data_IF_320967614586
#
_entry.id   IF_320967614586
#
_cell.length_a   1.000
_cell.length_b   1.000
_cell.length_c   1.000
_cell.angle_alpha   90.00
_cell.angle_beta   90.00
_cell.angle_gamma   90.00
#
_symmetry.space_group_name_H-M   'P 1'
#
loop_
_entity.id
_entity.type
_entity.pdbx_description
1 polymer ?
#
# COMPACT_ATOMS: atom_id res chain seq x y z
N UNK A 1 -4.15 13.55 -24.58
CA UNK A 1 -5.07 12.25 -23.94
C UNK A 1 -4.51 12.30 -22.49
N UNK A 2 -5.20 11.51 -21.31
CA UNK A 2 -5.01 11.35 -19.93
C UNK A 2 -3.72 11.01 -19.75
N UNK A 3 -3.37 9.85 -20.59
CA UNK A 3 -1.76 9.10 -20.85
C UNK A 3 -0.35 10.30 -21.01
N UNK A 4 -0.69 11.47 -21.56
CA UNK A 4 0.02 12.63 -21.92
C UNK A 4 0.13 13.06 -21.00
N UNK A 5 -0.95 13.77 -20.09
CA UNK A 5 -1.61 14.86 -19.23
C UNK A 5 -0.88 14.17 -18.16
N UNK A 6 -0.67 13.00 -17.60
CA UNK A 6 -0.09 11.85 -16.60
C UNK A 6 1.23 11.54 -16.83
N UNK A 7 2.09 11.66 -18.09
CA UNK A 7 3.27 10.93 -18.33
C UNK A 7 4.26 11.14 -17.15
N UNK A 8 4.12 12.26 -16.88
CA UNK A 8 5.46 12.79 -15.95
C UNK A 8 5.39 11.65 -14.49
N UNK A 9 3.95 11.22 -14.48
CA UNK A 9 3.43 10.89 -12.62
C UNK A 9 3.39 9.18 -13.10
N UNK A 10 2.59 9.03 -14.75
CA UNK A 10 2.51 7.74 -14.75
C UNK A 10 3.23 6.87 -16.14
N UNK A 11 4.84 6.74 -16.32
CA UNK A 11 5.00 6.13 -17.17
C UNK A 11 4.87 4.79 -17.88
N UNK A 12 3.76 5.06 -18.57
CA UNK A 12 3.07 3.80 -19.30
C UNK A 12 3.64 4.20 -20.65
N UNK A 13 4.37 2.87 -21.05
CA UNK A 13 5.04 2.42 -22.32
C UNK A 13 3.99 2.04 -23.76
N UNK A 14 4.44 2.27 -24.93
CA UNK A 14 3.31 2.06 -25.66
C UNK A 14 3.16 0.64 -26.04
N UNK A 15 3.64 0.00 -25.71
CA UNK A 15 3.68 -1.62 -25.69
C UNK A 15 2.67 -2.20 -24.60
N UNK A 16 2.80 -2.04 -23.29
CA UNK A 16 1.69 -1.73 -22.32
C UNK A 16 0.13 -1.31 -22.83
N UNK A 17 1.00 0.19 -23.28
CA UNK A 17 -0.46 0.95 -22.95
C UNK A 17 -1.12 -0.16 -24.34
N UNK A 18 -0.68 -0.93 -25.69
CA UNK A 18 -1.48 -1.75 -26.63
C UNK A 18 -2.17 -2.82 -25.79
N UNK A 19 -1.60 -3.17 -25.28
CA UNK A 19 -2.10 -4.52 -23.86
C UNK A 19 -3.18 -4.37 -23.14
N UNK A 20 -2.91 -2.81 -22.62
CA UNK A 20 -4.17 -3.00 -21.71
C UNK A 20 -4.54 -1.50 -22.02
N UNK A 21 -4.92 -1.19 -22.67
CA UNK A 21 -5.67 0.53 -23.05
C UNK A 21 -7.05 0.54 -22.12
N UNK A 22 -7.81 0.06 -22.73
CA UNK A 22 -8.63 0.21 -21.73
C UNK A 22 -8.43 0.12 -20.19
N UNK A 23 -7.98 -0.35 -19.59
CA UNK A 23 -8.01 -0.38 -18.18
C UNK A 23 -7.13 0.95 -17.65
N UNK A 24 -5.89 1.33 -18.54
CA UNK A 24 -4.93 2.61 -18.39
C UNK A 24 -6.06 3.70 -18.74
N UNK A 25 -6.75 3.86 -19.37
CA UNK A 25 -7.79 4.90 -19.70
C UNK A 25 -8.76 5.30 -18.95
N UNK A 26 -9.45 3.22 -18.19
CA UNK A 26 -10.22 3.83 -17.09
C UNK A 26 -9.84 4.41 -16.40
N UNK A 27 -8.24 4.05 -15.03
CA UNK A 27 -8.04 3.84 -14.01
C UNK A 27 -7.51 5.53 -14.30
N UNK A 28 -6.56 6.10 -15.11
CA UNK A 28 -6.38 7.40 -15.24
C UNK A 28 -7.16 8.72 -15.54
N UNK A 29 -9.07 7.87 -16.04
CA UNK A 29 -10.13 8.97 -15.67
C UNK A 29 -10.57 9.36 -14.54
N UNK A 30 -10.49 8.08 -13.77
CA UNK A 30 -10.51 8.23 -12.22
C UNK A 30 -9.84 8.77 -11.20
N UNK A 31 -8.32 8.85 -11.56
CA UNK A 31 -6.98 9.55 -11.46
C UNK A 31 -7.48 10.85 -11.45
N UNK A 32 -8.49 10.97 -12.71
CA UNK A 32 -8.45 12.48 -13.26
C UNK A 32 -9.36 13.20 -12.65
N UNK A 33 -10.31 12.34 -11.88
CA UNK A 33 -11.59 13.30 -11.24
C UNK A 33 -11.61 13.03 -10.47
N UNK A 34 -10.61 12.29 -9.75
CA UNK A 34 -9.55 12.86 -8.05
C UNK A 34 -9.41 14.15 -7.56
N UNK A 35 -8.53 14.11 -8.68
CA UNK A 35 -7.46 15.49 -8.47
C UNK A 35 -8.19 16.79 -9.02
N UNK A 36 -9.03 16.59 -10.06
CA UNK A 36 -9.43 18.32 -10.75
C UNK A 36 -11.02 17.93 -10.05
N UNK A 37 -12.05 17.35 -10.14
CA UNK A 37 -12.83 17.93 -9.53
C UNK A 37 -13.29 19.24 -8.92
N UNK A 38 -13.91 19.66 -9.05
CA UNK A 38 -14.21 21.35 -8.43
C UNK A 38 -15.69 20.81 -7.52
N UNK A 39 -16.00 19.82 -7.70
CA UNK A 39 -17.22 18.53 -6.87
C UNK A 39 -16.39 17.06 -6.38
N UNK A 40 -15.48 17.19 -5.20
CA UNK A 40 -15.55 15.64 -4.90
C UNK A 40 -16.39 14.69 -4.95
N UNK A 41 -17.47 14.00 -5.78
CA UNK A 41 -18.44 13.22 -5.62
C UNK A 41 -17.92 11.83 -5.09
N UNK A 42 -17.43 12.07 -3.71
CA UNK A 42 -17.13 10.63 -3.31
C UNK A 42 -17.97 9.21 -3.19
N UNK A 43 -19.33 9.65 -3.86
CA UNK A 43 -20.10 8.05 -3.58
C UNK A 43 -19.74 7.57 -4.99
N UNK A 44 -19.60 8.60 -5.95
CA UNK A 44 -19.50 8.14 -7.36
C UNK A 44 -18.19 7.77 -7.73
N UNK A 45 -17.51 8.16 -6.87
CA UNK A 45 -15.73 8.36 -7.06
C UNK A 45 -15.67 6.49 -6.51
N UNK A 46 -15.68 6.17 -5.24
CA UNK A 46 -16.13 5.09 -4.71
C UNK A 46 -16.23 4.10 -5.71
N UNK A 47 -17.82 4.06 -5.91
CA UNK A 47 -18.61 2.96 -6.71
C UNK A 47 -17.37 2.93 -7.69
N UNK A 48 -17.29 4.17 -8.51
CA UNK A 48 -16.13 3.14 -9.69
C UNK A 48 -14.80 3.02 -9.63
N UNK A 49 -14.46 3.22 -8.10
CA UNK A 49 -12.92 2.18 -7.83
C UNK A 49 -13.24 0.96 -7.64
N UNK A 50 -14.37 0.54 -6.71
CA UNK A 50 -15.17 -0.51 -5.96
C UNK A 50 -14.94 -1.00 -7.47
N UNK A 51 -16.04 -0.79 -8.47
CA UNK A 51 -16.70 -2.11 -9.55
C UNK A 51 -15.34 -2.30 -10.21
N UNK A 52 -14.28 -0.77 -10.84
CA UNK A 52 -13.19 -1.34 -11.22
C UNK A 52 -11.84 -2.05 -10.98
N UNK A 53 -12.26 -2.58 -9.57
CA UNK A 53 -10.65 -3.34 -8.83
C UNK A 53 -10.53 -4.23 -10.26
N UNK A 54 -9.24 -4.48 -9.86
CA UNK A 54 -8.83 -5.20 -10.96
C UNK A 54 -7.96 -6.38 -10.42
N UNK A 55 -8.51 -7.08 -8.92
CA UNK A 55 -8.70 -8.25 -8.45
C UNK A 55 -9.73 -8.88 -8.53
N UNK A 56 -10.65 -8.51 -8.92
CA UNK A 56 -12.11 -9.20 -9.21
C UNK A 56 -11.99 -10.05 -10.06
N UNK A 57 -11.24 -10.14 -10.67
CA UNK A 57 -10.47 -10.77 -12.14
C UNK A 57 -9.61 -11.52 -11.94
N UNK A 58 -9.19 -11.62 -10.61
CA UNK A 58 -7.38 -12.11 -10.56
C UNK A 58 -7.08 -13.61 -10.75
N UNK A 59 -6.16 -13.63 -11.30
CA UNK A 59 -5.20 -15.28 -11.93
C UNK A 59 -4.79 -15.27 -12.98
N UNK A 60 -4.33 -16.00 -13.73
CA UNK A 60 -3.50 -16.32 -14.67
C UNK A 60 -3.13 -17.92 -14.95
N UNK A 61 -3.48 -18.94 -15.70
CA UNK A 61 -2.94 -20.09 -15.73
C UNK A 61 -3.12 -20.28 -17.15
N UNK A 62 -2.00 -20.97 -17.16
CA UNK A 62 -1.25 -21.63 -19.20
C UNK A 62 -1.42 -22.82 -18.86
N UNK A 63 -1.68 -23.69 -17.39
CA UNK A 63 -1.91 -25.22 -17.10
C UNK A 63 0.02 -25.26 -17.62
N UNK A 64 0.89 -24.75 -17.42
CA UNK A 64 2.46 -25.23 -17.41
C UNK A 64 2.65 -23.93 -15.55
N UNK A 65 1.92 -22.59 -15.70
CA UNK A 65 2.18 -21.81 -14.37
C UNK A 65 1.02 -20.96 -14.27
N UNK A 66 0.84 -20.76 -13.13
CA UNK A 66 -0.19 -20.44 -12.19
C UNK A 66 0.75 -18.91 -11.60
N UNK A 67 -0.36 -18.33 -11.24
CA UNK A 67 -0.50 -16.66 -10.74
C UNK A 67 -1.76 -16.75 -10.21
N UNK A 68 -2.52 -16.60 -8.85
CA UNK A 68 -3.43 -16.96 -8.53
C UNK A 68 -4.10 -15.64 -7.90
N UNK A 69 -3.05 -14.75 -7.60
CA UNK A 69 -3.51 -13.74 -7.25
C UNK A 69 -2.72 -11.84 -8.09
N UNK A 70 -2.50 -12.69 -9.43
CA UNK A 70 -1.95 -11.69 -10.18
C UNK A 70 -3.55 -10.61 -10.85
N UNK A 71 -3.24 -9.42 -10.61
CA UNK A 71 -4.44 -8.93 -11.35
C UNK A 71 -4.69 -8.89 -12.27
N UNK A 72 -6.09 -9.16 -12.57
CA UNK A 72 -6.55 -9.30 -14.10
C UNK A 72 -6.10 -8.38 -15.07
N UNK A 73 -6.04 -7.01 -14.90
CA UNK A 73 -5.68 -6.11 -15.64
C UNK A 73 -4.13 -6.02 -16.10
N UNK A 74 -3.42 -6.66 -15.10
CA UNK A 74 -2.05 -6.87 -15.45
C UNK A 74 -1.36 -8.03 -16.08
N UNK A 75 -2.36 -9.03 -15.98
CA UNK A 75 -1.59 -10.55 -17.05
C UNK A 75 -1.51 -10.27 -17.83
N UNK A 76 -1.78 -9.89 -19.20
CA UNK A 76 -1.32 -9.27 -20.69
C UNK A 76 0.30 -8.69 -20.78
N UNK A 77 0.53 -8.22 -19.34
CA UNK A 77 2.00 -7.30 -19.42
C UNK A 77 2.48 -8.27 -18.66
N UNK A 78 2.54 -8.85 -17.14
CA UNK A 78 3.14 -9.08 -16.32
C UNK A 78 3.59 -10.75 -16.35
N UNK A 79 1.94 -11.51 -16.85
CA UNK A 79 2.55 -13.03 -16.96
C UNK A 79 3.34 -13.36 -18.06
N UNK A 80 3.76 -13.07 -18.98
CA UNK A 80 4.90 -13.28 -20.04
C UNK A 80 6.00 -12.54 -19.17
N UNK A 81 6.67 -11.46 -18.64
CA UNK A 81 7.52 -11.42 -17.72
C UNK A 81 7.67 -11.83 -16.84
N UNK A 82 7.03 -12.93 -15.82
CA UNK A 82 6.87 -13.65 -14.92
C UNK A 82 7.25 -14.84 -15.38
N UNK A 83 6.97 -15.88 -16.43
CA UNK A 83 7.69 -16.79 -17.40
C UNK A 83 8.58 -16.48 -17.87
N UNK A 84 8.91 -15.64 -18.49
CA UNK A 84 10.24 -15.14 -18.76
C UNK A 84 11.51 -15.57 -17.69
N UNK A 85 11.12 -14.38 -16.50
CA UNK A 85 12.09 -14.95 -15.54
C UNK A 85 12.37 -16.28 -15.04
N UNK A 86 11.31 -17.13 -14.80
CA UNK A 86 11.35 -18.39 -14.61
C UNK A 86 12.00 -19.41 -15.45
N UNK A 87 11.79 -18.88 -16.56
CA UNK A 87 12.58 -20.07 -17.98
C UNK A 87 14.01 -19.58 -17.64
N UNK A 88 14.42 -18.92 -17.61
CA UNK A 88 16.05 -17.86 -17.55
C UNK A 88 16.33 -17.95 -16.24
N UNK A 89 15.65 -18.36 -15.38
CA UNK A 89 15.95 -18.72 -13.69
C UNK A 89 17.28 -19.35 -14.02
N UNK A 90 18.47 -19.71 -13.35
CA UNK A 90 19.83 -20.01 -13.01
C UNK A 90 19.36 -21.55 -11.66
N UNK A 91 18.25 -21.09 -10.69
CA UNK A 91 17.37 -22.57 -10.05
C UNK A 91 16.06 -23.02 -10.59
N UNK A 92 17.03 -24.74 -10.84
CA UNK A 92 16.11 -25.10 -10.92
C UNK A 92 14.68 -25.57 -10.59
N UNK A 93 14.64 -24.78 -9.13
CA UNK A 93 13.05 -24.62 -8.54
C UNK A 93 12.44 -23.10 -8.06
N UNK A 94 13.17 -22.64 -9.62
CA UNK A 94 12.40 -20.91 -9.65
C UNK A 94 11.05 -21.12 -10.01
N UNK A 95 10.46 -21.85 -10.92
CA UNK A 95 9.11 -21.82 -10.80
C UNK A 95 8.10 -22.13 -9.31
N UNK A 96 8.38 -23.17 -8.62
CA UNK A 96 8.05 -23.08 -7.25
C UNK A 96 8.24 -21.84 -6.66
N UNK A 97 9.47 -21.58 -6.44
CA UNK A 97 9.26 -20.36 -5.38
C UNK A 97 8.89 -18.79 -5.79
N UNK A 98 8.83 -18.51 -7.61
CA UNK A 98 8.45 -17.03 -8.04
C UNK A 98 6.60 -17.54 -7.81
N UNK A 99 5.89 -18.57 -8.39
CA UNK A 99 4.66 -19.06 -8.30
C UNK A 99 4.66 -18.88 -6.57
N UNK A 100 4.98 -19.60 -5.62
CA UNK A 100 4.76 -18.50 -4.36
C UNK A 100 4.19 -17.53 -4.10
N UNK A 101 5.14 -16.74 -5.07
CA UNK A 101 4.64 -15.13 -4.59
C UNK A 101 3.34 -14.74 -5.27
N UNK A 102 2.64 -15.36 -5.89
CA UNK A 102 1.18 -15.17 -6.16
C UNK A 102 -0.19 -16.03 -6.11
N UNK A 103 0.32 -16.81 -4.90
CA UNK A 103 -0.69 -18.43 -4.74
C UNK A 103 -1.22 -17.26 -3.25
N UNK A 104 -1.70 -15.78 -2.91
CA UNK A 104 -2.44 -15.12 -2.55
C UNK A 104 -2.07 -15.07 -0.60
N UNK A 105 -0.72 -14.52 -1.25
CA UNK A 105 0.11 -14.47 0.30
C UNK A 105 0.46 -13.01 1.10
N UNK A 106 0.14 -11.89 0.37
CA UNK A 106 1.05 -10.31 0.68
C UNK A 106 -0.35 -9.59 0.02
N UNK A 107 -0.46 -8.14 0.84
CA UNK A 107 -1.64 -7.74 0.85
C UNK A 107 -1.19 -6.75 -0.38
N UNK A 108 -1.93 -6.45 -1.15
CA UNK A 108 -1.77 -4.86 -2.13
C UNK A 108 -1.94 -3.88 -1.31
N UNK A 109 -3.21 -4.47 -0.64
CA UNK A 109 -3.80 -2.98 0.39
C UNK A 109 -4.30 -3.91 1.40
N UNK A 110 -5.02 -3.42 2.50
CA UNK A 110 -5.99 -3.61 3.93
C UNK A 110 -6.53 -2.41 4.41
N UNK A 111 -7.38 -3.01 5.05
CA UNK A 111 -8.00 -1.91 6.42
C UNK A 111 -8.78 -0.99 5.79
N UNK A 112 -8.67 0.15 6.50
CA UNK A 112 -9.99 0.97 5.90
C UNK A 112 -9.52 2.32 5.25
N UNK A 113 -9.93 2.49 3.95
CA UNK A 113 -9.70 3.45 2.77
C UNK A 113 -11.11 4.26 2.82
N UNK A 114 -11.89 4.15 3.84
CA UNK A 114 -12.63 5.34 3.85
C UNK A 114 -12.34 6.30 4.83
N UNK A 115 -11.87 6.40 5.87
CA UNK A 115 -11.66 7.19 7.14
C UNK A 115 -10.42 6.64 8.24
N UNK A 116 -9.57 6.46 7.74
CA UNK A 116 -8.26 5.90 8.43
C UNK A 116 -7.56 7.32 9.27
N UNK A 117 -7.21 6.97 10.27
CA UNK A 117 -5.99 7.84 11.00
C UNK A 117 -4.52 7.99 10.45
N UNK A 118 -4.08 6.72 9.87
CA UNK A 118 -2.84 6.32 9.84
C UNK A 118 -2.86 5.49 8.59
N UNK A 119 -2.46 6.23 7.48
CA UNK A 119 -1.82 4.96 6.17
C UNK A 119 -0.20 5.02 6.17
N UNK A 120 -0.17 3.42 6.09
CA UNK A 120 1.16 3.08 6.01
C UNK A 120 1.25 2.49 4.27
N UNK A 121 2.32 3.59 4.01
CA UNK A 121 2.75 3.29 2.95
C UNK A 121 4.06 2.62 2.43
N UNK A 122 4.19 1.25 1.92
CA UNK A 122 4.99 1.05 1.46
C UNK A 122 4.96 -0.23 2.42
N UNK A 123 4.35 -1.52 3.27
CA UNK A 123 3.98 -2.32 4.09
C UNK A 123 4.78 -3.38 3.48
N UNK A 124 5.49 -3.64 2.11
CA UNK A 124 5.66 -4.24 1.72
C UNK A 124 6.18 -5.79 2.59
N UNK A 125 5.08 -6.82 2.90
CA UNK A 125 5.85 -7.74 3.78
C UNK A 125 6.97 -8.56 2.75
N UNK A 126 7.86 -8.89 3.74
CA UNK A 126 8.62 -10.04 2.93
C UNK A 126 8.03 -11.31 3.88
N UNK A 127 7.89 -12.61 2.50
CA UNK A 127 8.00 -13.57 2.48
C UNK A 127 9.23 -14.02 2.69
N UNK A 128 9.95 -14.04 3.45
CA UNK A 128 11.25 -15.04 4.40
C UNK A 128 11.09 -16.86 4.02
N UNK A 129 9.91 -16.94 3.82
CA UNK A 129 9.41 -18.65 4.05
C UNK A 129 8.02 -18.73 3.47
N UNK A 130 7.91 -20.10 3.45
CA UNK A 130 6.39 -20.18 2.87
C UNK A 130 5.49 -20.12 4.00
N UNK A 131 4.47 -19.92 3.87
CA UNK A 131 3.21 -20.18 4.80
C UNK A 131 2.23 -20.67 3.81
N UNK A 132 1.23 -20.56 4.09
CA UNK A 132 -0.60 -20.94 3.85
C UNK A 132 -1.12 -19.92 2.84
N UNK A 133 -1.91 -19.89 2.30
CA UNK A 133 -2.64 -18.84 1.56
C UNK A 133 -2.89 -18.10 2.93
N UNK A 134 -3.35 -16.47 2.96
CA UNK A 134 -4.19 -16.01 3.26
C UNK A 134 -5.48 -15.67 2.95
N UNK A 135 -6.12 -16.44 1.41
CA UNK A 135 -7.18 -16.08 1.52
C UNK A 135 -7.73 -14.64 1.06
N UNK A 136 -7.18 -13.91 0.03
CA UNK A 136 -7.21 -12.44 -0.16
C UNK A 136 -7.88 -12.22 -1.10
N UNK A 137 -7.72 -13.07 -2.31
CA UNK A 137 -8.74 -13.16 -3.09
C UNK A 137 -10.15 -13.41 -2.47
N UNK A 138 -10.45 -13.77 -1.98
CA UNK A 138 -11.75 -14.10 -1.40
C UNK A 138 -12.56 -12.79 -0.27
N UNK A 139 -11.23 -12.32 0.20
CA UNK A 139 -11.55 -11.49 1.64
C UNK A 139 -11.12 -9.88 1.05
N UNK A 140 -9.94 -9.92 1.05
CA UNK A 140 -9.20 -8.04 1.23
C UNK A 140 -9.78 -7.63 -0.42
N UNK A 141 -9.54 -8.33 -1.47
CA UNK A 141 -9.75 -8.03 -2.97
C UNK A 141 -10.89 -7.71 -3.17
N UNK A 142 -12.14 -7.91 -2.61
CA UNK A 142 -13.36 -7.98 -3.30
C UNK A 142 -14.15 -6.91 -2.55
N UNK A 143 -14.13 -5.83 -1.85
CA UNK A 143 -14.61 -4.78 -0.88
C UNK A 143 -13.51 -3.97 -0.35
N UNK A 144 -12.53 -3.09 -1.10
CA UNK A 144 -11.90 -2.02 -0.45
C UNK A 144 -11.91 -1.09 0.69
N UNK A 145 -13.37 -0.83 0.52
CA UNK A 145 -14.16 0.39 1.43
C UNK A 145 -14.85 -0.44 2.23
N UNK A 146 -14.21 -0.83 3.51
CA UNK A 146 -14.93 -1.50 4.78
C UNK A 146 -14.56 -0.39 5.97
N UNK A 147 -15.20 0.10 6.46
CA UNK A 147 -14.35 1.25 7.78
C UNK A 147 -13.76 0.03 9.35
N UNK A 148 -14.54 -0.66 9.40
CA UNK A 148 -14.08 -2.14 10.22
C UNK A 148 -13.36 -2.88 9.82
N UNK A 149 -12.57 -2.90 8.71
CA UNK A 149 -12.23 -3.83 8.05
C UNK A 149 -11.02 -4.53 9.18
N UNK A 150 -10.69 -5.13 9.18
CA UNK A 150 -9.16 -5.92 10.52
C UNK A 150 -8.46 -5.95 9.39
N UNK A 151 -7.14 -5.55 9.90
CA UNK A 151 -5.90 -6.04 9.02
C UNK A 151 -5.29 -7.75 9.89
N UNK A 152 -5.24 -8.18 8.47
CA UNK A 152 -4.41 -9.97 8.57
C UNK A 152 -3.60 -9.67 10.04
N UNK A 153 -4.04 -10.68 10.70
CA UNK A 153 -3.25 -11.40 12.06
C UNK A 153 -2.18 -12.01 11.96
N UNK A 154 -0.73 -11.07 11.75
CA UNK A 154 0.09 -11.49 12.08
C UNK A 154 1.14 -10.94 12.64
N UNK A 155 2.31 -11.79 13.26
CA UNK A 155 3.45 -11.29 14.45
C UNK A 155 3.60 -9.93 13.86
N UNK A 156 4.14 -9.65 12.48
CA UNK A 156 4.56 -8.61 11.67
C UNK A 156 3.88 -6.98 12.53
N UNK A 157 2.02 -6.95 12.38
CA UNK A 157 1.52 -6.15 13.15
C UNK A 157 1.21 -6.17 14.53
N UNK A 158 0.86 -7.83 15.09
CA UNK A 158 0.12 -7.72 16.32
C UNK A 158 1.71 -8.01 17.36
N UNK A 159 2.83 -8.40 17.10
CA UNK A 159 3.90 -9.05 17.62
C UNK A 159 4.20 -7.52 18.73
N UNK A 160 5.11 -7.97 19.65
CA UNK A 160 5.69 -7.17 20.48
C UNK A 160 7.27 -6.10 19.72
N UNK A 161 7.32 -7.11 18.96
CA UNK A 161 8.30 -6.21 18.07
C UNK A 161 7.65 -5.62 16.63
N UNK A 162 6.70 -5.71 16.67
CA UNK A 162 5.68 -5.36 15.38
C UNK A 162 5.91 -4.17 15.42
N UNK A 163 5.20 -3.84 13.92
CA UNK A 163 5.67 -2.36 13.41
C UNK A 163 4.95 -1.00 14.21
N UNK A 164 3.84 -1.62 15.20
CA UNK A 164 3.12 -0.67 15.77
C UNK A 164 3.91 -0.65 17.21
N UNK A 165 4.20 -1.72 18.06
CA UNK A 165 4.43 -2.31 19.04
C UNK A 165 5.73 -2.22 19.60
N UNK A 166 6.75 -2.21 18.67
CA UNK A 166 8.24 -2.62 18.99
C UNK A 166 8.52 -1.41 20.26
N UNK A 167 9.18 -2.31 20.98
CA UNK A 167 9.37 -1.23 22.68
C UNK A 167 8.60 -1.13 23.55
N UNK A 168 7.26 -1.36 23.85
CA UNK A 168 6.51 -0.89 24.39
C UNK A 168 6.20 -2.14 25.21
N UNK A 169 6.88 -3.00 25.63
CA UNK A 169 6.73 -4.52 27.17
C UNK A 169 7.23 -3.70 28.01
N UNK A 170 7.55 -2.73 28.55
CA UNK A 170 8.15 -2.64 29.64
C UNK A 170 7.49 -1.69 30.51
N UNK A 171 6.26 -1.12 30.10
CA UNK A 171 5.87 -0.14 31.22
C UNK A 171 3.78 -0.64 30.72
N UNK A 172 3.54 -1.11 32.31
CA UNK A 172 1.43 -1.70 31.67
C UNK A 172 0.78 -0.80 31.41
N UNK A 173 1.25 0.80 31.26
CA UNK A 173 0.53 1.64 30.73
C UNK A 173 0.57 1.49 28.80
N UNK A 174 1.75 0.94 28.38
CA UNK A 174 1.67 0.98 27.19
C UNK A 174 1.10 -0.63 26.69
N UNK A 175 1.00 -1.71 27.69
CA UNK A 175 0.16 -2.57 27.56
C UNK A 175 -1.24 -2.36 26.79
N UNK A 176 -1.73 -1.51 27.63
CA UNK A 176 -2.85 -1.37 27.90
C UNK A 176 -3.31 -0.41 26.78
N UNK A 177 -2.23 0.26 26.03
CA UNK A 177 -2.34 1.30 24.47
C UNK A 177 -2.53 0.29 23.59
N UNK A 178 -1.54 -1.05 24.16
CA UNK A 178 -1.14 -1.49 22.65
C UNK A 178 -2.39 -2.82 22.39
N UNK A 179 -3.25 -3.39 23.82
CA UNK A 179 -4.57 -3.52 24.17
C UNK A 179 -5.82 -3.14 23.22
N UNK A 180 -6.05 -1.73 23.49
CA UNK A 180 -7.02 -1.03 22.71
C UNK A 180 -6.57 -1.04 20.96
N UNK A 181 -5.54 -0.20 20.50
CA UNK A 181 -5.06 -0.32 19.62
C UNK A 181 -5.11 -1.64 18.94
N UNK A 182 -4.84 -3.25 19.55
CA UNK A 182 -4.95 -4.09 18.86
C UNK A 182 -6.42 -4.61 18.47
N UNK A 183 -7.56 -4.41 19.57
CA UNK A 183 -8.97 -4.60 19.41
C UNK A 183 -9.00 -3.77 18.12
N UNK A 184 -8.52 -2.18 18.09
CA UNK A 184 -9.17 -1.17 17.04
C UNK A 184 -8.91 -2.05 15.44
N UNK A 185 -7.70 -2.67 15.41
CA UNK A 185 -7.11 -3.21 14.09
C UNK A 185 -7.78 -4.63 13.68
N UNK A 186 -8.16 -5.45 14.50
CA UNK A 186 -8.58 -6.85 14.76
C UNK A 186 -10.48 -7.15 14.74
N UNK A 187 -10.69 -6.16 15.07
CA UNK A 187 -12.22 -6.62 15.46
C UNK A 187 -13.41 -5.81 14.20
N UNK A 188 -14.22 -6.35 13.77
CA UNK A 188 -15.18 -6.12 12.75
C UNK A 188 -16.11 -5.15 13.57
N UNK A 189 -16.39 -4.94 14.84
CA UNK A 189 -17.18 -3.76 15.62
C UNK A 189 -16.73 -3.20 15.64
N UNK A 190 -15.51 -2.64 15.54
CA UNK A 190 -14.43 -1.46 15.56
C UNK A 190 -14.06 -0.33 14.73
N UNK A 191 -14.07 0.60 14.06
CA UNK A 191 -13.88 1.45 13.36
C UNK A 191 -11.93 0.95 12.92
N UNK A 192 -11.55 0.34 12.12
CA UNK A 192 -10.04 0.24 11.97
C UNK A 192 -9.36 1.23 11.45
N UNK A 193 -8.51 1.91 12.84
CA UNK A 193 -8.12 3.03 12.38
C UNK A 193 -7.09 3.06 11.30
N UNK A 194 -6.49 1.99 10.93
CA UNK A 194 -5.22 1.98 9.56
C UNK A 194 -5.66 1.21 8.45
N UNK A 195 -4.85 2.24 7.21
CA UNK A 195 -4.82 1.07 5.96
C UNK A 195 -3.56 0.86 5.58
N UNK A 196 -3.41 -0.04 5.56
CA UNK A 196 -1.68 -1.02 4.55
C UNK A 196 -2.21 -0.61 3.31
N UNK A 197 -0.89 0.06 2.79
CA UNK A 197 -1.05 0.03 0.71
C UNK A 197 0.21 -0.01 0.79
N UNK A 198 0.40 -0.77 -0.14
CA UNK A 198 1.86 -1.28 -1.26
C UNK A 198 2.08 -0.60 -2.52
N UNK A 199 3.33 -0.01 -2.80
CA UNK A 199 3.46 0.99 -4.44
C UNK A 199 3.55 -0.93 -5.58
N UNK A 200 4.23 -1.74 -4.63
CA UNK A 200 4.16 -2.59 -5.97
C UNK A 200 3.39 -4.18 -5.47
N UNK A 201 1.99 -4.36 -6.05
CA UNK A 201 0.98 -4.80 -4.46
C UNK A 201 1.33 -6.75 -5.32
N UNK A 202 2.49 -7.08 -4.99
CA UNK A 202 2.74 -8.89 -5.49
C UNK A 202 4.11 -9.02 -4.38
N UNK A 203 4.28 -9.99 -3.97
CA UNK A 203 5.37 -9.78 -2.73
C UNK A 203 6.67 -10.66 -3.04
N UNK A 204 7.41 -10.11 -2.44
CA UNK A 204 8.64 -9.84 -2.94
C UNK A 204 9.53 -9.67 -1.75
N UNK A 205 10.90 -10.56 -1.51
CA UNK A 205 11.79 -9.49 -0.36
C UNK A 205 12.55 -8.91 -0.69
N UNK A 206 13.02 -7.86 -1.82
CA UNK A 206 13.36 -6.60 -2.12
C UNK A 206 12.63 -6.33 -4.22
N UNK A 207 13.15 -5.20 -3.89
CA UNK A 207 13.10 -4.83 -5.84
C UNK A 207 13.70 -5.22 -6.57
N UNK A 208 14.80 -6.04 -5.97
CA UNK A 208 15.58 -6.73 -7.08
C UNK A 208 15.62 -8.04 -6.89
N UNK A 209 14.89 -9.05 -6.10
CA UNK A 209 14.78 -10.20 -5.63
C UNK A 209 14.07 -10.60 -5.10
N UNK A 210 13.31 -11.78 -5.94
CA UNK A 210 12.06 -12.25 -5.35
C UNK A 210 11.97 -13.08 -3.91
N UNK A 211 13.16 -13.94 -3.33
CA UNK A 211 13.82 -14.37 -2.86
C UNK A 211 15.58 -14.38 -2.83
N UNK A 212 16.11 -14.28 -1.66
CA UNK A 212 17.28 -14.78 -1.32
C UNK A 212 17.71 -15.81 -2.32
N UNK A 213 18.75 -15.61 -3.69
CA UNK A 213 18.95 -16.39 -4.51
C UNK A 213 18.48 -16.57 -5.80
N UNK A 214 17.18 -15.46 -5.96
CA UNK A 214 16.33 -15.77 -6.61
C UNK A 214 16.12 -14.12 -7.03
N UNK A 215 16.51 -13.97 -8.27
CA UNK A 215 16.78 -12.82 -9.02
C UNK A 215 15.40 -12.12 -9.62
N UNK A 216 14.74 -11.50 -10.13
CA UNK A 216 13.47 -10.58 -10.47
C UNK A 216 14.38 -10.29 -11.82
N UNK A 217 14.29 -10.62 -12.84
CA UNK A 217 14.83 -9.77 -14.06
C UNK A 217 14.58 -8.40 -14.45
N UNK A 218 15.66 -7.66 -15.40
CA UNK A 218 15.77 -6.38 -15.75
C UNK A 218 13.97 -6.08 -16.70
N UNK A 219 13.38 -6.54 -16.83
CA UNK A 219 12.31 -6.19 -17.55
C UNK A 219 11.19 -6.35 -16.53
N UNK A 220 11.36 -7.12 -15.32
CA UNK A 220 10.08 -7.00 -14.39
C UNK A 220 10.79 -5.55 -13.25
N UNK A 221 12.05 -5.78 -13.06
CA UNK A 221 12.25 -4.74 -11.99
C UNK A 221 11.86 -3.34 -12.26
N UNK A 222 11.26 -2.82 -13.42
CA UNK A 222 11.17 -1.40 -13.84
C UNK A 222 9.84 -1.32 -13.19
N UNK A 223 8.97 -2.42 -13.22
CA UNK A 223 7.62 -1.86 -12.04
C UNK A 223 7.53 -1.94 -10.67
N UNK A 224 8.71 -2.97 -9.98
CA UNK A 224 8.77 -2.90 -8.75
C UNK A 224 9.74 -1.61 -8.27
N UNK A 225 10.01 -0.46 -9.42
CA UNK A 225 11.11 0.63 -9.43
C UNK A 225 9.65 1.61 -9.56
N UNK A 226 9.07 1.62 -10.19
CA UNK A 226 8.01 2.58 -10.69
C UNK A 226 8.62 3.39 -11.96
N UNK A 227 9.57 2.77 -12.59
CA UNK A 227 9.76 3.08 -13.57
C UNK A 227 9.21 3.37 -15.08
N UNK A 228 7.87 2.60 -14.84
CA UNK A 228 7.07 1.78 -15.70
C UNK A 228 6.30 1.55 -14.50
N UNK A 229 4.69 1.66 -15.22
CA UNK A 229 3.57 1.48 -14.32
C UNK A 229 2.58 0.46 -14.87
N UNK A 230 1.77 -0.28 -13.84
CA UNK A 230 0.84 -1.05 -14.36
C UNK A 230 -0.60 -1.07 -14.44
N UNK A 231 -1.28 -0.99 -15.00
CA UNK A 231 -2.79 -0.64 -14.72
C UNK A 231 -3.50 -0.97 -13.23
N UNK A 232 -2.90 -2.05 -12.96
CA UNK A 232 -3.34 -2.01 -10.86
C UNK A 232 -2.65 -1.14 -10.37
N UNK A 233 -1.41 -0.90 -10.35
CA UNK A 233 -1.15 0.30 -9.86
C UNK A 233 -1.47 1.49 -9.55
N UNK A 234 -1.90 2.13 -11.08
CA UNK A 234 -2.80 3.25 -10.98
C UNK A 234 -4.11 3.14 -10.42
N UNK A 235 -4.82 2.17 -10.70
CA UNK A 235 -6.02 1.76 -9.53
C UNK A 235 -5.43 2.11 -8.13
N UNK A 236 -4.28 1.27 -7.68
CA UNK A 236 -3.87 1.49 -6.21
C UNK A 236 -3.59 2.92 -5.66
N UNK A 237 -3.19 3.30 -6.93
CA UNK A 237 -2.95 5.11 -6.78
C UNK A 237 -4.35 5.78 -6.76
N UNK A 238 -4.90 5.27 -7.49
CA UNK A 238 -7.02 5.71 -7.25
C UNK A 238 -7.78 5.56 -5.96
N UNK A 239 -6.90 4.43 -5.54
CA UNK A 239 -7.66 3.91 -4.07
C UNK A 239 -6.94 4.78 -3.16
N UNK A 240 -5.79 5.22 -2.90
CA UNK A 240 -5.21 5.98 -1.86
C UNK A 240 -5.57 7.42 -2.03
N UNK A 241 -5.38 8.01 -3.41
CA UNK A 241 -5.79 9.82 -3.45
C UNK A 241 -7.24 9.36 -3.30
N UNK A 242 -8.22 8.34 -3.52
CA UNK A 242 -9.64 8.77 -3.03
C UNK A 242 -9.64 8.95 -0.99
N UNK A 243 -8.41 7.96 -0.70
CA UNK A 243 -9.11 8.30 0.78
C UNK A 243 -8.60 9.53 1.18
N UNK A 244 -6.99 9.98 0.72
CA UNK A 244 -6.73 11.39 1.14
C UNK A 244 -8.07 12.91 0.90
N UNK A 245 -8.54 12.41 0.12
CA UNK A 245 -9.62 13.01 -0.83
C UNK A 245 -10.74 13.50 0.40
N UNK A 246 -11.30 12.27 0.83
CA UNK A 246 -11.80 11.84 1.56
C UNK A 246 -11.74 12.48 3.04
N UNK A 247 -10.74 12.17 3.41
CA UNK A 247 -10.31 13.01 4.58
C UNK A 247 -10.05 14.08 4.58
N UNK A 248 -9.72 14.65 3.60
CA UNK A 248 -9.95 16.39 3.27
C UNK A 248 -10.93 16.97 3.13
N UNK A 249 -11.78 16.44 2.65
CA UNK A 249 -13.27 17.00 2.54
C UNK A 249 -14.43 17.23 4.07
N UNK A 250 -14.11 16.08 4.68
CA UNK A 250 -14.57 15.91 6.06
C UNK A 250 -13.55 16.38 7.08
N UNK A 251 -12.65 16.92 6.72
CA UNK A 251 -11.82 17.48 8.03
C UNK A 251 -11.22 16.59 8.89
N UNK A 252 -11.35 15.45 8.54
CA UNK A 252 -10.50 14.41 9.23
C UNK A 252 -8.94 14.66 9.20
N UNK A 253 -8.17 14.31 10.28
CA UNK A 253 -6.86 14.13 10.81
C UNK A 253 -6.57 12.65 9.74
N UNK A 254 -5.41 12.91 9.08
CA UNK A 254 -4.80 11.83 8.58
C UNK A 254 -3.31 12.32 8.36
N UNK A 255 -2.85 10.68 9.24
CA UNK A 255 -1.17 10.86 8.47
C UNK A 255 -0.81 9.40 7.40
N UNK A 256 0.18 9.74 6.79
CA UNK A 256 0.70 8.93 5.52
C UNK A 256 1.93 8.67 6.14
N UNK A 257 2.30 8.11 6.62
CA UNK A 257 3.44 7.28 7.10
C UNK A 257 4.48 6.95 6.49
N UNK A 258 5.56 6.97 5.48
CA UNK A 258 6.67 6.44 4.51
C UNK A 258 7.32 5.59 5.07
N UNK A 259 7.09 4.39 4.82
CA UNK A 259 8.05 2.98 4.50
C UNK A 259 9.09 3.08 4.30
N UNK A 260 8.78 3.05 2.24
CA UNK A 260 9.52 3.40 1.44
C UNK A 260 9.67 4.45 1.60
N UNK A 261 11.33 5.00 1.43
CA UNK A 261 11.47 6.38 0.98
C UNK A 261 12.68 6.72 0.23
N UNK A 262 13.42 5.85 -0.13
CA UNK A 262 14.84 6.25 -0.98
C UNK A 262 14.65 6.92 -2.11
N UNK A 263 15.68 7.83 -2.83
CA UNK A 263 15.54 8.76 -3.60
C UNK A 263 15.12 8.08 -4.69
N UNK A 264 15.72 7.20 -5.50
CA UNK A 264 14.66 6.84 -6.73
C UNK A 264 13.40 6.58 -6.96
N UNK A 265 12.82 5.86 -5.74
CA UNK A 265 11.39 6.06 -5.63
C UNK A 265 10.55 7.53 -5.35
N UNK A 266 11.63 8.66 -4.70
CA UNK A 266 10.73 9.39 -4.93
C UNK A 266 10.69 10.05 -5.83
N UNK A 267 11.84 10.35 -6.41
CA UNK A 267 11.91 10.61 -8.05
C UNK A 267 11.01 10.43 -8.78
N UNK A 268 10.96 8.83 -9.41
CA UNK A 268 9.74 8.57 -10.19
C UNK A 268 8.80 8.45 -9.92
N UNK A 269 7.99 8.52 -8.46
CA UNK A 269 6.84 8.29 -8.18
C UNK A 269 6.49 9.42 -7.11
N UNK A 270 6.59 9.03 -6.20
CA UNK A 270 6.14 9.90 -4.65
C UNK A 270 6.28 11.37 -4.90
N UNK A 271 7.28 12.17 -5.53
CA UNK A 271 7.53 13.54 -4.82
C UNK A 271 6.16 13.96 -6.15
N UNK A 272 6.03 13.44 -7.38
CA UNK A 272 5.31 14.01 -8.62
C UNK A 272 3.82 13.53 -8.22
N UNK A 273 3.79 12.18 -7.36
CA UNK A 273 2.44 12.28 -7.04
C UNK A 273 2.35 13.19 -5.69
N UNK A 274 2.67 13.79 -4.72
CA UNK A 274 2.38 14.74 -3.88
C UNK A 274 2.07 16.14 -4.63
N UNK A 275 3.07 16.29 -5.34
CA UNK A 275 2.47 17.80 -6.27
C UNK A 275 1.04 17.38 -6.72
N UNK A 276 0.97 16.45 -7.64
CA UNK A 276 -0.21 16.28 -8.56
C UNK A 276 -1.42 16.80 -7.72
N UNK A 277 -1.63 16.15 -6.31
CA UNK A 277 -3.03 16.27 -5.38
C UNK A 277 -2.50 17.08 -4.36
N UNK A 278 -1.55 18.18 -4.93
CA UNK A 278 -1.01 19.48 -4.14
C UNK A 278 -1.06 19.13 -2.52
N UNK A 279 -0.51 17.71 -1.89
CA UNK A 279 -0.55 17.41 -0.52
C UNK A 279 -0.46 18.33 0.55
N UNK A 280 0.84 19.52 0.10
CA UNK A 280 1.32 20.09 1.23
C UNK A 280 0.00 21.20 1.78
N UNK A 281 -0.88 21.56 0.52
CA UNK A 281 -1.99 22.98 1.00
C UNK A 281 -3.06 22.05 1.76
N UNK A 282 -2.93 20.41 2.38
CA UNK A 282 -4.01 20.07 3.05
C UNK A 282 -3.56 20.08 4.86
N UNK A 283 -4.02 21.33 5.28
CA UNK A 283 -4.08 21.15 6.82
C UNK A 283 -4.09 19.92 7.78
N UNK A 284 -5.03 19.40 7.09
CA UNK A 284 -5.36 17.84 8.12
C UNK A 284 -4.51 16.63 7.75
N UNK A 285 -3.97 16.80 6.79
CA UNK A 285 -3.13 15.65 6.24
C UNK A 285 -1.56 15.73 6.31
N UNK A 286 -1.22 14.98 7.49
CA UNK A 286 0.44 15.06 7.26
C UNK A 286 1.26 14.08 7.40
N UNK A 287 2.36 14.11 6.04
CA UNK A 287 3.12 13.08 6.08
C UNK A 287 4.60 13.19 6.61
N UNK A 288 4.44 11.65 7.58
CA UNK A 288 5.66 11.59 8.23
C UNK A 288 6.76 10.03 7.55
N UNK A 289 7.75 10.63 7.44
CA UNK A 289 8.95 9.34 7.06
C UNK A 289 9.80 9.27 8.23
N UNK A 290 10.30 7.70 8.25
CA UNK A 290 11.46 7.55 9.46
C UNK A 290 12.50 8.59 9.67
N UNK A 291 13.16 8.38 11.21
CA UNK A 291 14.46 8.96 11.91
C UNK A 291 15.14 8.25 10.52
N UNK A 292 15.10 7.23 10.85
CA UNK A 292 16.25 6.17 10.70
C UNK A 292 15.80 5.10 9.88
N UNK A 293 16.61 5.35 8.63
CA UNK A 293 16.33 3.91 7.02
C UNK A 293 15.97 3.00 7.33
N UNK A 294 16.70 2.41 8.32
CA UNK A 294 16.69 0.92 8.57
C UNK A 294 15.79 0.27 9.21
N UNK A 295 15.27 1.35 10.21
CA UNK A 295 14.06 0.85 10.99
C UNK A 295 12.84 0.54 10.43
N UNK A 296 11.69 -0.18 10.74
CA UNK A 296 10.70 -0.44 10.28
C UNK A 296 9.55 -0.18 11.28
N UNK A 297 9.68 0.57 12.46
CA UNK A 297 8.63 0.65 13.27
C UNK A 297 8.32 2.12 13.28
N UNK A 298 6.83 2.36 13.24
CA UNK A 298 6.21 3.38 13.58
C UNK A 298 5.60 3.53 14.74
N UNK A 299 6.71 5.14 15.54
CA UNK A 299 6.80 4.77 16.72
C UNK A 299 7.28 6.16 17.20
N UNK A 300 7.34 7.29 18.28
CA UNK A 300 7.71 8.12 18.55
C UNK A 300 9.07 8.18 18.77
N UNK A 301 10.04 7.14 18.74
CA UNK A 301 11.59 7.23 18.81
C UNK A 301 11.77 7.44 16.88
N UNK A 302 10.64 7.25 16.00
CA UNK A 302 11.05 6.67 14.95
C UNK A 302 10.28 7.56 13.48
N UNK A 303 9.93 8.41 14.24
CA UNK A 303 8.72 9.76 13.16
C UNK A 303 9.44 11.29 12.84
N UNK A 304 9.37 11.28 11.89
CA UNK A 304 9.60 13.05 11.86
C UNK A 304 8.97 13.27 10.65
N UNK A 305 8.77 14.63 10.09
CA UNK A 305 8.11 15.19 9.16
C UNK A 305 8.43 14.50 8.08
N UNK A 306 8.09 14.83 6.96
CA UNK A 306 8.89 14.27 5.22
C UNK A 306 9.00 15.57 4.98
N UNK A 307 8.35 16.43 4.92
CA UNK A 307 8.53 17.97 4.30
C UNK A 307 9.65 18.71 4.83
N UNK A 308 10.91 19.35 4.43
CA UNK A 308 11.27 19.92 4.86
C UNK A 308 10.76 21.40 5.68
N UNK A 309 10.67 21.40 7.22
CA UNK A 309 10.32 22.63 7.28
C UNK A 309 8.83 23.11 8.07
N UNK A 310 8.04 21.71 7.82
CA UNK A 310 7.11 21.13 8.43
C UNK A 310 6.81 20.84 10.22
N UNK A 311 5.93 20.85 10.57
CA UNK A 311 5.69 20.33 12.11
C UNK A 311 4.95 18.73 11.83
N UNK A 312 4.66 18.30 12.76
CA UNK A 312 3.45 17.10 12.69
C UNK A 312 2.75 16.85 13.51
N UNK A 313 3.10 17.99 14.87
CA UNK A 313 2.10 18.24 15.74
C UNK A 313 1.65 16.66 16.27
N UNK A 314 2.75 15.81 16.47
CA UNK A 314 2.51 14.86 16.92
C UNK A 314 3.39 14.65 18.58
N UNK A 315 3.41 14.67 19.27
CA UNK A 315 4.31 14.88 20.64
C UNK A 315 4.68 13.09 20.44
N UNK A 316 6.03 13.31 20.58
CA UNK A 316 7.51 11.93 20.90
C UNK A 316 8.06 11.83 22.18
N UNK A 317 7.64 12.42 22.90
CA UNK A 317 8.36 12.55 24.33
C UNK A 317 8.35 11.70 25.11
N UNK A 318 6.45 11.09 25.11
CA UNK A 318 6.11 9.94 25.50
C UNK A 318 5.57 8.84 24.71
N UNK A 319 5.48 7.84 24.91
CA UNK A 319 4.67 6.48 24.26
C UNK A 319 3.11 7.28 24.12
N UNK A 320 2.27 7.49 25.52
CA UNK A 320 1.26 7.69 25.38
C UNK A 320 0.48 8.92 24.79
N UNK A 321 1.21 9.74 25.00
CA UNK A 321 1.23 11.17 23.99
C UNK A 321 1.16 10.79 22.53
N UNK A 322 2.01 10.04 21.97
CA UNK A 322 2.12 9.43 20.96
C UNK A 322 0.90 8.76 20.41
N UNK A 323 0.38 7.70 21.51
CA UNK A 323 -0.68 7.21 20.95
C UNK A 323 -2.25 7.86 20.79
N UNK A 324 -1.77 9.22 22.02
CA UNK A 324 -3.26 10.12 21.87
C UNK A 324 -3.21 10.91 20.34
N UNK A 325 -2.12 11.20 19.94
CA UNK A 325 -1.92 12.20 19.00
C UNK A 325 -2.21 11.44 17.54
N UNK A 326 -1.50 10.35 17.72
CA UNK A 326 -1.67 9.48 16.00
C UNK A 326 -2.72 8.32 15.72
N UNK A 327 -3.33 8.03 17.09
CA UNK A 327 -4.58 6.50 17.02
C UNK A 327 -5.77 7.24 17.85
N UNK A 328 -5.65 8.46 18.84
CA UNK A 328 -6.66 8.89 19.40
C UNK A 328 -6.85 7.67 20.42
N UNK A 329 -6.17 7.22 20.94
CA UNK A 329 -5.80 6.52 22.44
C UNK A 329 -5.53 7.28 23.45
N UNK A 330 -6.27 7.50 24.59
CA UNK A 330 -5.60 8.23 25.77
C UNK A 330 -5.66 7.30 26.64
N UNK A 331 -4.69 7.04 27.55
CA UNK A 331 -4.24 6.54 29.06
C UNK A 331 -5.23 6.20 29.87
N UNK A 332 -6.26 7.57 29.69
CA UNK A 332 -7.78 7.51 30.53
C UNK A 332 -8.83 6.32 30.46
N UNK A 333 -8.58 6.12 28.85
CA UNK A 333 -9.86 5.40 28.37
C UNK A 333 -10.03 3.82 29.31
N UNK A 334 -10.40 3.52 30.31
CA UNK A 334 -10.87 2.78 30.69
C UNK A 334 -12.09 1.72 30.61
#
# INVERSE_FOLDING_TARGET
MLKEKYGDLFHISDDDYEKAATHYDEYLAIFHDLVQGDIFDADNLRERIEKSNPWKNSGYSDGKYEFISLAGTDCDILAPLLIDNIENSQQEDAKEVIQARFKDFEHAFDGNFINPRVILLGINPKMSSEHDSYGLKDTVYKEPFNTNRPILENDYYYGDSSIFYAKMKEHKEHQALKDIHSKMISNEDEVTPVALWEFFPYASEGETVWQKGYSISKSLKRYFQLKEILPSQIWMVCLLTYTIKHSEKHSEKLFLFLRKNNQDFRNHFLNKYFEAIQIMNKENIKVLSKKSGSSKYLSNGNVKPYFSGTTTNIRTDKVEHFFEDLWDISSNTK
#
